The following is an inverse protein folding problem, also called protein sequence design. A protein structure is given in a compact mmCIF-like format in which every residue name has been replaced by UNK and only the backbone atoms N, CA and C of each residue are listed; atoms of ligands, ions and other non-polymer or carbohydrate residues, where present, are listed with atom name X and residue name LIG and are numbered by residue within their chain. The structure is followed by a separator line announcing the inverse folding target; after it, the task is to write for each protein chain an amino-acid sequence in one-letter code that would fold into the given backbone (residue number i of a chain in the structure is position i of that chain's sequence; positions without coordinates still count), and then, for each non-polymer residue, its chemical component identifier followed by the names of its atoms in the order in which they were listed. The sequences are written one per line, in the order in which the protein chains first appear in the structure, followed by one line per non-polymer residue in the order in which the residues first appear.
data_IF_964350893508
#
_entry.id   IF_964350893508
#
_cell.length_a   1.000
_cell.length_b   1.000
_cell.length_c   1.000
_cell.angle_alpha   90.00
_cell.angle_beta   90.00
_cell.angle_gamma   90.00
#
_symmetry.space_group_name_H-M   'P 1'
#
loop_
_entity.id
_entity.type
_entity.pdbx_description
1 polymer ?
#
# COMPACT_ATOMS: atom_id res chain seq x y z
N UNK A 1 6.42 11.33 -14.01
CA UNK A 1 5.73 10.55 -14.81
C UNK A 1 4.57 11.36 -15.86
N UNK A 2 4.34 10.80 -17.15
CA UNK A 2 3.26 11.14 -18.09
C UNK A 2 2.02 11.40 -17.33
N UNK A 3 1.16 11.40 -17.90
CA UNK A 3 -0.70 11.40 -17.30
C UNK A 3 -1.36 10.64 -17.68
N UNK A 4 -0.92 9.21 -18.54
CA UNK A 4 -1.59 8.08 -18.39
C UNK A 4 -0.86 7.42 -17.35
N UNK A 5 0.56 7.64 -16.93
CA UNK A 5 1.07 6.71 -16.15
C UNK A 5 0.60 7.12 -14.79
N UNK A 6 0.36 8.32 -14.91
CA UNK A 6 -0.10 8.97 -13.24
C UNK A 6 -1.49 7.69 -13.40
N UNK A 7 -2.46 8.21 -14.06
CA UNK A 7 -3.71 7.80 -14.05
C UNK A 7 -3.36 5.93 -13.76
N UNK A 8 -2.58 4.95 -14.51
CA UNK A 8 -2.49 3.66 -14.14
C UNK A 8 -2.23 3.57 -13.02
N UNK A 9 -1.57 4.14 -12.47
CA UNK A 9 -0.86 3.48 -10.82
C UNK A 9 -1.91 4.42 -10.17
N UNK A 10 -2.79 4.84 -10.52
CA UNK A 10 -3.91 5.55 -9.19
C UNK A 10 -5.00 4.26 -9.75
N UNK A 11 -5.19 3.91 -10.42
CA UNK A 11 -6.04 2.98 -10.43
C UNK A 11 -5.76 1.55 -10.02
N UNK A 12 -4.53 1.27 -10.11
CA UNK A 12 -3.63 0.52 -8.85
C UNK A 12 -4.03 0.32 -7.74
N UNK A 13 -3.60 1.61 -7.57
CA UNK A 13 -4.01 2.06 -5.65
C UNK A 13 -5.60 1.79 -5.28
N UNK A 14 -6.73 2.27 -6.42
CA UNK A 14 -7.95 2.42 -5.93
C UNK A 14 -8.32 0.65 -6.06
N UNK A 15 -7.54 -0.65 -7.14
CA UNK A 15 -7.58 -1.75 -6.75
C UNK A 15 -7.11 -2.50 -5.72
N UNK A 16 -5.61 -2.04 -5.11
CA UNK A 16 -5.67 -2.37 -4.10
C UNK A 16 -6.01 -2.27 -2.70
N UNK A 17 -7.05 -1.04 -2.80
CA UNK A 17 -7.87 -0.50 -1.38
C UNK A 17 -8.88 -1.67 -1.61
N UNK A 18 -9.43 -2.15 -2.72
CA UNK A 18 -10.45 -3.16 -2.58
C UNK A 18 -10.21 -4.61 -2.09
N UNK A 19 -8.94 -4.67 -2.54
CA UNK A 19 -8.45 -5.90 -2.28
C UNK A 19 -7.47 -5.91 -0.99
N UNK A 20 -7.14 -5.17 -0.22
CA UNK A 20 -6.44 -4.58 1.16
C UNK A 20 -5.31 -5.34 1.56
N UNK A 21 -4.86 -4.80 0.29
CA UNK A 21 -3.73 -5.62 -0.05
C UNK A 21 -2.60 -4.02 -0.04
N UNK A 22 -0.69 -4.12 -0.04
CA UNK A 22 -0.06 -3.01 0.32
C UNK A 22 -0.53 -2.00 -1.30
N UNK A 23 -0.17 -1.03 -1.06
CA UNK A 23 -0.91 -0.28 -1.81
C UNK A 23 0.43 0.49 -2.86
N UNK A 24 1.75 0.46 -1.99
CA UNK A 24 2.71 0.93 -3.09
C UNK A 24 3.14 -0.43 -3.81
N UNK A 25 3.07 -1.68 -3.44
CA UNK A 25 3.74 -3.04 -4.24
C UNK A 25 2.62 -3.91 -4.41
N UNK A 26 1.33 -4.02 -3.98
CA UNK A 26 0.34 -5.07 -4.03
C UNK A 26 0.92 -6.45 -3.51
N UNK A 27 1.88 -6.21 -2.59
CA UNK A 27 1.76 -7.55 -2.06
C UNK A 27 1.20 -7.69 -0.88
N UNK A 28 0.73 -8.76 -0.53
CA UNK A 28 -0.09 -9.48 0.91
C UNK A 28 0.29 -8.65 2.09
N UNK A 29 -0.29 -8.31 2.65
CA UNK A 29 0.36 -7.27 4.10
C UNK A 29 0.04 -8.87 5.48
N UNK A 30 0.85 -8.62 6.37
CA UNK A 30 1.32 -9.25 7.12
C UNK A 30 0.26 -10.53 8.23
N UNK A 31 -0.68 -9.27 8.49
CA UNK A 31 -2.37 -10.24 9.04
C UNK A 31 -2.94 -10.69 7.82
N UNK A 32 -2.60 -11.03 6.58
CA UNK A 32 -3.36 -11.52 5.52
C UNK A 32 -2.60 -12.73 5.10
N UNK A 33 -1.63 -13.14 5.86
CA UNK A 33 -0.73 -13.84 5.86
C UNK A 33 -1.23 -15.33 6.65
N UNK A 34 -0.42 -16.60 5.91
CA UNK A 34 -0.73 -17.75 6.77
C UNK A 34 -0.38 -17.79 7.94
N UNK A 35 -0.35 -18.87 8.97
CA UNK A 35 0.44 -18.32 10.55
C UNK A 35 1.76 -19.36 9.82
N UNK A 36 2.28 -19.72 9.16
CA UNK A 36 3.58 -20.67 9.04
C UNK A 36 4.79 -19.09 8.45
N UNK A 37 3.95 -17.96 7.40
CA UNK A 37 3.68 -16.92 6.89
C UNK A 37 4.21 -15.84 8.01
N UNK A 38 3.36 -15.44 8.36
CA UNK A 38 2.84 -14.55 9.91
C UNK A 38 4.19 -14.23 10.39
N UNK A 39 4.96 -12.89 10.59
CA UNK A 39 5.83 -12.30 11.78
C UNK A 39 5.52 -11.79 12.83
N UNK A 40 5.18 -12.63 13.60
CA UNK A 40 4.99 -11.97 15.23
C UNK A 40 5.10 -10.80 16.05
N UNK A 41 6.67 -10.62 14.96
CA UNK A 41 7.39 -9.34 15.34
C UNK A 41 7.02 -8.11 14.89
N UNK A 42 6.09 -7.95 13.88
CA UNK A 42 5.44 -7.11 13.20
C UNK A 42 4.35 -6.82 13.07
N UNK A 43 3.61 -5.68 12.54
CA UNK A 43 2.12 -5.32 12.61
C UNK A 43 1.26 -5.67 11.54
N UNK A 44 -0.06 -6.31 11.68
CA UNK A 44 -0.73 -7.25 10.55
C UNK A 44 -0.89 -6.16 9.49
N UNK A 45 -0.14 -4.83 9.29
CA UNK A 45 0.08 -4.12 8.08
C UNK A 45 1.38 -3.72 7.34
N UNK A 46 2.58 -4.45 8.42
CA UNK A 46 3.61 -4.52 7.83
C UNK A 46 3.65 -5.12 6.09
N UNK A 47 4.11 -4.67 5.66
CA UNK A 47 4.71 -5.22 4.06
C UNK A 47 6.05 -5.60 3.46
N UNK A 48 6.38 -6.82 4.03
CA UNK A 48 7.19 -7.38 3.80
C UNK A 48 7.97 -7.36 2.18
N UNK A 49 7.40 -7.03 1.13
CA UNK A 49 8.35 -6.64 0.50
C UNK A 49 8.72 -5.35 0.44
N UNK A 50 7.64 -4.42 0.73
CA UNK A 50 8.23 -3.02 1.01
C UNK A 50 9.07 -2.49 2.37
N UNK A 51 8.70 -3.80 3.40
CA UNK A 51 9.84 -3.17 4.89
C UNK A 51 9.40 -2.28 5.15
N UNK A 52 7.58 -2.27 5.13
CA UNK A 52 6.95 -0.94 5.78
C UNK A 52 5.34 -1.36 6.14
N UNK A 53 4.78 -0.73 7.21
CA UNK A 53 3.81 -0.60 8.13
C UNK A 53 2.79 0.52 6.52
N UNK A 54 1.88 -0.55 6.42
CA UNK A 54 0.46 0.64 6.09
C UNK A 54 -0.61 0.62 6.97
N UNK A 55 -0.10 0.73 8.34
CA UNK A 55 -1.44 1.20 9.62
C UNK A 55 -2.64 0.61 9.32
N UNK A 56 -3.47 -0.04 9.06
CA UNK A 56 -4.95 0.10 9.00
C UNK A 56 -5.88 0.75 10.06
N UNK A 57 -5.28 0.89 11.21
CA UNK A 57 -5.86 1.62 11.95
C UNK A 57 -6.32 2.92 11.99
N UNK A 58 -5.39 3.91 10.74
CA UNK A 58 -5.31 4.96 10.84
C UNK A 58 -5.77 5.75 9.21
N UNK A 59 -6.83 5.16 9.28
CA UNK A 59 -7.71 5.66 7.77
C UNK A 59 -7.66 4.68 6.58
N UNK A 60 -7.69 3.61 5.84
CA UNK A 60 -7.37 3.29 4.73
C UNK A 60 -7.43 3.90 3.81
N UNK A 61 -8.65 4.70 3.87
CA UNK A 61 -9.20 5.56 2.78
C UNK A 61 -8.29 7.33 2.71
N UNK A 62 -7.66 7.35 3.60
CA UNK A 62 -6.52 8.54 3.59
C UNK A 62 -5.42 7.84 2.99
N UNK A 63 -4.84 6.39 3.67
CA UNK A 63 -3.79 6.06 3.04
C UNK A 63 -3.71 6.16 1.88
N UNK A 64 -4.87 5.82 1.31
CA UNK A 64 -5.06 5.70 -0.79
C UNK A 64 -4.53 7.51 -1.22
N UNK A 65 -5.50 7.90 -0.50
CA UNK A 65 -5.53 9.36 -0.93
C UNK A 65 -4.32 9.58 -0.79
N UNK A 66 -3.61 9.46 0.23
CA UNK A 66 -2.18 10.33 0.35
C UNK A 66 -1.03 9.43 -0.95
N UNK A 67 -1.61 7.91 -0.83
CA UNK A 67 -0.75 7.43 -2.04
C UNK A 67 -1.13 8.20 -3.46
N UNK A 68 -2.33 8.50 -3.73
CA UNK A 68 -2.66 9.11 -4.99
C UNK A 68 -2.65 10.27 -4.88
N UNK A 69 -2.12 11.31 -3.87
CA UNK A 69 -1.70 12.67 -4.04
C UNK A 69 0.34 12.70 -4.09
N UNK A 70 0.72 11.57 -3.68
CA UNK A 70 2.64 11.47 -3.99
C UNK A 70 2.70 10.92 -5.48
N UNK A 71 2.03 9.81 -6.07
CA UNK A 71 1.65 10.43 -7.66
C UNK A 71 1.11 11.45 -8.50
N UNK A 72 0.60 12.22 -7.97
CA UNK A 72 -0.35 13.18 -8.87
C UNK A 72 1.00 14.46 -8.68
N UNK A 73 1.63 14.42 -7.48
CA UNK A 73 2.87 15.73 -7.12
C UNK A 73 4.60 14.81 -7.95
N UNK A 74 4.26 13.52 -8.40
CA UNK A 74 5.51 13.14 -8.69
C UNK A 74 6.81 12.58 -7.50
N UNK A 75 5.69 12.95 -6.08
CA UNK A 75 6.90 12.49 -5.17
C UNK A 75 7.30 10.72 -5.01
N UNK A 76 8.41 10.46 -5.18
CA UNK A 76 8.55 9.38 -4.83
C UNK A 76 8.10 9.08 -3.17
N UNK A 77 7.51 7.59 -3.25
CA UNK A 77 7.25 7.09 -2.05
C UNK A 77 7.96 6.84 -1.29
N UNK A 78 8.54 8.28 -0.39
CA UNK A 78 9.07 8.18 0.64
C UNK A 78 9.12 7.16 1.91
N UNK A 79 9.52 6.00 2.26
CA UNK A 79 10.23 5.87 3.67
C UNK A 79 9.17 6.91 4.53
#
# INVERSE_FOLDING_TARGET
MNSSEKLARIDKILDRWNDGVCFYCGGTLNGDMLRGDYDDMRSDTFCQNCGKDIDPYDEWDKKAVEAIEKIINDKRFKA
#
